data_IF_649992770745
#
_entry.id   IF_649992770745
#
_cell.length_a   1.000
_cell.length_b   1.000
_cell.length_c   1.000
_cell.angle_alpha   90.00
_cell.angle_beta   90.00
_cell.angle_gamma   90.00
#
_symmetry.space_group_name_H-M   'P 1'
#
loop_
_entity.id
_entity.type
_entity.pdbx_description
1 polymer ?
#
# COMPACT_ATOMS: atom_id res chain seq x y z
N UNK A 1 23.88 -45.29 -42.16
CA UNK A 1 23.01 -45.24 -41.20
C UNK A 1 23.76 -44.03 -40.10
N UNK A 2 22.99 -42.22 -40.44
CA UNK A 2 23.44 -41.48 -39.73
C UNK A 2 22.71 -41.42 -38.26
N UNK A 3 23.60 -41.23 -37.20
CA UNK A 3 22.68 -41.24 -36.14
C UNK A 3 22.87 -39.51 -35.61
N UNK A 4 21.45 -38.95 -36.00
CA UNK A 4 21.43 -37.43 -35.24
C UNK A 4 21.65 -37.67 -33.90
N UNK A 5 22.03 -37.02 -33.56
CA UNK A 5 22.55 -36.63 -31.95
C UNK A 5 21.45 -35.00 -32.14
N UNK A 6 20.18 -34.91 -31.15
CA UNK A 6 19.58 -33.95 -31.00
C UNK A 6 20.38 -33.21 -30.05
N UNK A 7 20.97 -32.36 -29.70
CA UNK A 7 21.09 -31.41 -29.02
C UNK A 7 20.17 -30.29 -28.22
N UNK A 8 19.65 -30.75 -27.15
CA UNK A 8 18.87 -30.60 -26.35
C UNK A 8 19.04 -28.87 -25.54
N UNK A 9 18.79 -27.81 -26.28
CA UNK A 9 19.09 -26.51 -25.27
C UNK A 9 18.14 -26.22 -24.39
N UNK A 10 19.25 -26.75 -23.66
CA UNK A 10 18.77 -25.64 -22.12
C UNK A 10 18.81 -24.44 -21.81
N UNK A 11 17.48 -23.76 -22.16
CA UNK A 11 17.13 -22.56 -21.80
C UNK A 11 17.44 -22.09 -20.38
N UNK A 12 18.79 -21.39 -19.88
CA UNK A 12 18.72 -20.59 -18.59
C UNK A 12 17.83 -19.65 -18.57
N UNK A 13 16.72 -19.87 -17.39
CA UNK A 13 15.89 -19.23 -16.97
C UNK A 13 16.66 -17.77 -16.36
N UNK A 14 16.98 -16.76 -17.17
CA UNK A 14 17.60 -15.51 -16.72
C UNK A 14 16.46 -15.54 -15.33
N UNK A 15 17.02 -15.48 -14.37
CA UNK A 15 16.44 -14.50 -12.43
C UNK A 15 16.46 -13.40 -12.78
N UNK A 16 15.45 -13.03 -13.84
CA UNK A 16 15.81 -11.46 -13.42
C UNK A 16 15.71 -10.70 -12.09
N UNK A 17 16.87 -10.91 -11.21
CA UNK A 17 17.27 -9.64 -10.31
C UNK A 17 15.84 -8.23 -10.10
N UNK A 18 15.23 -8.40 -9.64
CA UNK A 18 14.32 -7.13 -9.16
C UNK A 18 14.85 -6.64 -8.42
N UNK A 19 15.00 -5.34 -9.02
CA UNK A 19 15.21 -3.81 -8.35
C UNK A 19 14.98 -3.87 -7.25
N UNK A 20 16.06 -3.41 -6.04
CA UNK A 20 15.37 -3.50 -4.60
C UNK A 20 14.21 -2.20 -4.73
N UNK A 21 13.12 -2.60 -3.84
CA UNK A 21 12.06 -1.38 -3.90
C UNK A 21 12.41 0.13 -3.37
N UNK A 22 12.14 0.93 -4.22
CA UNK A 22 12.27 2.65 -4.23
C UNK A 22 11.59 2.85 -2.84
N UNK A 23 12.52 3.88 -1.78
CA UNK A 23 11.47 4.05 -0.67
C UNK A 23 10.73 5.66 -1.51
N UNK A 24 9.44 5.48 -0.81
CA UNK A 24 8.23 6.95 -1.05
C UNK A 24 8.27 6.79 0.59
N UNK A 25 7.22 8.11 0.81
CA UNK A 25 6.58 8.40 1.96
C UNK A 25 5.22 8.67 1.88
N UNK A 26 4.02 8.57 2.91
CA UNK A 26 3.07 8.62 2.68
C UNK A 26 2.63 9.91 3.74
N UNK A 27 2.18 11.05 2.73
CA UNK A 27 1.89 12.58 3.38
C UNK A 27 1.17 12.47 5.06
N UNK A 28 0.30 11.76 4.86
CA UNK A 28 -0.11 11.66 6.32
C UNK A 28 0.47 11.30 7.69
N UNK A 29 2.02 10.59 7.58
CA UNK A 29 2.25 10.73 8.44
C UNK A 29 3.16 12.29 8.83
N UNK A 30 3.20 13.11 7.85
CA UNK A 30 3.48 14.76 8.19
C UNK A 30 2.70 16.01 7.78
N UNK A 31 1.42 15.38 8.17
CA UNK A 31 0.05 16.39 7.67
C UNK A 31 -0.14 17.82 8.08
N UNK A 32 0.34 17.60 9.20
CA UNK A 32 0.75 18.96 10.00
C UNK A 32 1.45 19.61 9.37
N UNK A 33 2.82 19.10 9.15
CA UNK A 33 3.24 20.05 8.42
C UNK A 33 2.90 20.56 7.19
N UNK A 34 2.92 19.39 6.50
CA UNK A 34 2.00 19.68 4.92
C UNK A 34 1.41 21.01 4.98
N UNK A 35 -0.07 20.20 6.03
CA UNK A 35 -1.00 21.81 5.95
C UNK A 35 -0.05 23.61 6.15
N UNK A 36 0.78 23.36 6.93
CA UNK A 36 1.70 24.36 7.15
C UNK A 36 2.78 24.57 5.93
N UNK A 37 3.20 23.89 5.13
CA UNK A 37 4.34 24.54 3.96
C UNK A 37 4.17 23.04 3.20
N UNK A 38 3.47 22.13 2.40
CA UNK A 38 3.74 21.56 1.92
C UNK A 38 5.24 20.79 0.75
N UNK A 39 5.19 22.26 0.34
CA UNK A 39 6.74 22.28 -0.89
C UNK A 39 7.72 22.33 0.78
N UNK A 40 7.63 22.41 1.14
CA UNK A 40 8.75 22.63 2.04
C UNK A 40 8.96 21.72 3.05
N UNK A 41 7.79 20.81 3.31
CA UNK A 41 7.81 19.17 3.75
C UNK A 41 8.21 18.16 2.79
N UNK A 42 7.71 18.35 1.77
CA UNK A 42 8.34 17.77 0.33
C UNK A 42 10.10 18.01 0.25
N UNK A 43 10.56 19.04 0.34
CA UNK A 43 11.84 19.05 0.26
C UNK A 43 12.69 18.27 1.66
N UNK A 44 12.01 18.53 3.05
CA UNK A 44 12.31 18.29 4.16
C UNK A 44 12.68 16.45 4.00
N UNK A 45 11.40 15.85 3.61
CA UNK A 45 11.75 14.18 2.92
C UNK A 45 12.65 13.70 2.05
N UNK A 46 12.63 14.53 0.99
CA UNK A 46 13.42 14.49 -0.03
C UNK A 46 14.91 14.58 0.66
N UNK A 47 15.51 15.63 1.69
CA UNK A 47 16.84 15.47 2.05
C UNK A 47 16.91 14.05 2.82
N UNK A 48 16.43 14.21 3.70
CA UNK A 48 16.23 12.36 4.36
C UNK A 48 16.51 11.55 3.26
N UNK A 49 16.68 11.38 1.61
CA UNK A 49 16.56 10.88 1.28
C UNK A 49 15.31 10.12 0.48
N UNK A 50 14.16 10.29 0.40
CA UNK A 50 12.95 9.70 0.01
C UNK A 50 12.80 10.19 -1.42
N UNK A 51 12.70 8.90 -2.44
CA UNK A 51 12.61 8.97 -3.82
C UNK A 51 11.07 9.34 -4.24
N UNK A 52 10.26 8.72 -3.59
CA UNK A 52 8.30 8.79 -3.36
C UNK A 52 7.45 9.41 -2.85
N UNK A 53 6.50 10.36 -3.73
CA UNK A 53 5.30 11.06 -2.32
C UNK A 53 4.33 9.92 -2.28
N UNK A 54 3.47 9.66 -1.72
CA UNK A 54 1.99 9.26 -2.00
C UNK A 54 1.16 10.12 -0.82
N UNK A 55 -0.08 10.84 -1.53
CA UNK A 55 -0.81 11.78 -1.02
C UNK A 55 -2.13 11.68 -1.90
N UNK A 56 -3.11 11.97 -0.03
CA UNK A 56 -4.58 11.79 -1.01
C UNK A 56 -5.09 12.98 -0.61
N UNK A 57 -4.02 13.94 -0.07
CA UNK A 57 -4.69 15.67 0.70
C UNK A 57 -3.91 16.86 -0.66
N UNK A 58 -4.01 17.95 -1.41
CA UNK A 58 -3.23 18.10 -2.57
C UNK A 58 -2.93 19.40 -2.00
N UNK A 59 -3.50 20.21 -0.85
CA UNK A 59 -3.05 21.50 -0.08
C UNK A 59 -3.25 22.23 -1.11
N UNK A 60 -4.26 22.64 -1.79
CA UNK A 60 -5.10 23.94 -2.70
C UNK A 60 -4.41 23.93 -3.82
N UNK A 61 -3.87 22.75 -4.19
CA UNK A 61 -2.92 22.55 -5.94
C UNK A 61 -4.13 21.70 -6.18
N UNK A 62 -4.34 22.08 -7.43
CA UNK A 62 -4.39 21.44 -8.88
C UNK A 62 -3.46 20.02 -9.22
N UNK A 63 -4.00 19.20 -10.42
CA UNK A 63 -3.40 18.35 -11.00
C UNK A 63 -1.69 18.95 -11.41
N UNK A 64 -1.74 20.26 -11.72
CA UNK A 64 -0.25 20.78 -12.30
C UNK A 64 0.30 21.32 -11.68
N UNK A 65 -0.19 21.80 -10.04
CA UNK A 65 0.29 22.04 -9.33
C UNK A 65 1.04 21.11 -8.42
N UNK A 66 0.32 20.35 -8.07
CA UNK A 66 0.74 19.04 -7.29
C UNK A 66 1.93 17.95 -8.35
N UNK A 67 1.77 17.54 -10.00
CA UNK A 67 3.00 17.59 -10.19
C UNK A 67 4.12 18.39 -10.53
N UNK A 68 3.93 19.62 -10.56
CA UNK A 68 5.25 20.25 -10.37
C UNK A 68 5.93 20.62 -9.20
N UNK A 69 4.63 21.03 -7.70
CA UNK A 69 5.34 20.55 -6.44
C UNK A 69 6.73 19.35 -6.35
N UNK A 70 6.57 18.27 -6.91
CA UNK A 70 7.02 17.41 -7.00
C UNK A 70 7.96 16.73 -7.76
N UNK A 71 7.50 17.17 -8.87
CA UNK A 71 8.96 17.49 -10.11
C UNK A 71 10.31 18.36 -9.37
N UNK A 72 9.74 19.39 -9.06
CA UNK A 72 10.35 20.53 -8.55
C UNK A 72 11.66 19.97 -7.71
N UNK A 73 10.86 19.17 -6.73
CA UNK A 73 11.72 18.61 -5.39
C UNK A 73 12.29 17.68 -5.93
N UNK A 74 12.23 17.03 -6.91
CA UNK A 74 13.05 15.67 -7.55
C UNK A 74 12.17 14.19 -6.97
N UNK A 75 10.38 14.64 -6.87
CA UNK A 75 10.25 13.56 -6.30
C UNK A 75 9.25 12.83 -6.68
N UNK A 76 9.02 11.51 -7.08
CA UNK A 76 8.03 10.31 -7.88
C UNK A 76 6.86 10.80 -7.53
N UNK A 77 5.33 10.91 -7.92
CA UNK A 77 4.54 10.84 -7.31
C UNK A 77 3.98 9.45 -7.81
N UNK A 78 4.32 8.86 -6.30
CA UNK A 78 3.95 6.96 -6.26
C UNK A 78 2.28 6.79 -6.91
N UNK A 79 1.57 6.98 -5.91
CA UNK A 79 -0.12 7.04 -5.50
C UNK A 79 -0.75 8.29 -5.61
N UNK A 80 -1.81 7.97 -5.65
CA UNK A 80 -3.29 9.21 -4.61
C UNK A 80 -3.57 8.20 -4.01
N UNK A 81 -3.56 8.46 -2.84
CA UNK A 81 -5.07 7.72 -1.88
C UNK A 81 -6.00 8.81 -2.12
N UNK A 82 -7.23 7.93 -2.19
CA UNK A 82 -8.46 8.38 -2.86
C UNK A 82 -9.48 7.68 -1.57
N UNK A 83 -10.55 7.60 -2.21
CA UNK A 83 -11.91 7.13 -0.63
C UNK A 83 -12.77 6.36 -2.49
N UNK A 84 -13.14 5.53 -1.65
CA UNK A 84 -14.37 4.71 -2.48
C UNK A 84 -15.11 5.99 -3.49
N UNK A 85 -15.77 6.77 -2.85
CA UNK A 85 -16.39 8.26 -3.45
C UNK A 85 -16.11 8.62 -4.83
N UNK A 86 -14.94 8.67 -4.87
CA UNK A 86 -13.69 8.89 -5.83
C UNK A 86 -13.91 8.11 -7.43
N UNK A 87 -14.44 7.02 -7.03
CA UNK A 87 -14.32 5.97 -7.83
C UNK A 87 -15.49 5.70 -8.69
N UNK A 88 -16.55 6.40 -8.02
CA UNK A 88 -18.10 6.13 -8.79
C UNK A 88 -18.41 7.68 -9.47
N UNK A 89 -19.34 6.95 -10.37
CA UNK A 89 -19.39 8.16 -11.36
C UNK A 89 -20.60 9.28 -10.90
N UNK A 90 -20.26 10.45 -11.32
CA UNK A 90 -19.20 10.92 -12.50
C UNK A 90 -18.05 11.01 -11.67
N UNK A 91 -17.36 10.85 -10.74
CA UNK A 91 -16.46 11.64 -10.34
C UNK A 91 -15.03 10.60 -10.17
N UNK A 92 -15.24 9.27 -11.07
CA UNK A 92 -14.44 8.49 -11.63
C UNK A 92 -13.82 8.86 -12.55
N UNK A 93 -14.48 10.06 -13.81
CA UNK A 93 -13.77 10.11 -14.98
C UNK A 93 -13.41 11.63 -14.57
N UNK A 94 -13.87 12.64 -13.74
CA UNK A 94 -12.79 13.77 -12.81
C UNK A 94 -11.57 13.23 -12.12
N UNK A 95 -11.74 12.21 -12.07
CA UNK A 95 -10.21 11.23 -10.98
C UNK A 95 -9.36 10.69 -11.97
N UNK A 96 -9.53 10.25 -13.04
CA UNK A 96 -8.69 9.97 -13.70
C UNK A 96 -8.51 10.89 -15.46
N UNK A 97 -8.83 12.14 -15.03
CA UNK A 97 -8.36 13.23 -15.91
C UNK A 97 -7.54 13.96 -14.93
N UNK A 98 -7.68 13.77 -13.25
CA UNK A 98 -7.32 14.66 -12.80
C UNK A 98 -5.23 13.65 -12.49
N UNK A 99 -5.49 12.29 -12.77
CA UNK A 99 -4.04 11.34 -12.47
C UNK A 99 -3.53 11.35 -13.72
N UNK A 100 -4.29 11.62 -14.89
CA UNK A 100 -3.24 11.61 -16.24
C UNK A 100 -2.70 13.07 -15.81
N UNK A 101 -3.62 13.98 -15.76
CA UNK A 101 -2.78 15.53 -15.56
C UNK A 101 -1.54 15.81 -14.32
N UNK A 102 -1.73 15.25 -13.40
CA UNK A 102 -0.77 15.17 -12.42
C UNK A 102 0.08 14.17 -13.09
N UNK A 103 0.11 13.06 -13.83
CA UNK A 103 0.91 12.04 -14.32
C UNK A 103 1.17 11.07 -13.22
N UNK A 104 -0.12 10.81 -12.50
CA UNK A 104 0.20 9.42 -11.48
C UNK A 104 -0.75 8.50 -12.42
N UNK A 105 -0.19 7.19 -11.97
CA UNK A 105 -0.80 6.00 -12.56
C UNK A 105 -1.34 4.74 -11.95
N UNK A 106 -1.47 5.69 -10.40
CA UNK A 106 -1.53 4.57 -9.56
C UNK A 106 -3.26 5.38 -8.63
N UNK A 107 -3.66 4.88 -8.51
CA UNK A 107 -4.92 4.56 -6.97
C UNK A 107 -5.29 4.31 -6.21
N UNK A 108 -4.95 4.54 -4.94
CA UNK A 108 -5.05 2.94 -3.78
C UNK A 108 -6.16 3.73 -2.94
N UNK A 109 -6.98 3.01 -2.76
CA UNK A 109 -8.69 3.37 -1.73
C UNK A 109 -7.77 3.46 -0.42
N UNK A 110 -8.09 4.62 0.19
CA UNK A 110 -7.63 4.83 1.68
C UNK A 110 -7.95 3.72 2.76
N UNK A 111 -9.44 4.06 2.95
CA UNK A 111 -10.05 3.38 3.68
C UNK A 111 -11.70 3.09 3.06
N UNK A 112 -12.29 2.24 3.87
CA UNK A 112 -13.39 1.61 3.39
C UNK A 112 -14.58 1.47 4.92
N UNK A 113 -15.41 2.19 5.56
CA UNK A 113 -15.76 1.81 6.85
C UNK A 113 -16.96 0.58 5.91
N UNK A 114 -16.23 -0.63 6.67
CA UNK A 114 -17.04 -1.61 6.35
C UNK A 114 -17.97 -2.08 7.57
N UNK A 115 -19.05 -2.84 7.56
CA UNK A 115 -19.26 -3.45 8.62
C UNK A 115 -19.12 -4.81 8.86
N UNK A 116 -19.10 -5.35 10.44
CA UNK A 116 -18.89 -6.44 11.43
C UNK A 116 -19.88 -6.97 11.32
N UNK A 117 -20.88 -6.88 11.13
CA UNK A 117 -22.37 -7.32 11.05
C UNK A 117 -23.13 -7.77 9.63
N UNK A 118 -22.81 -6.71 8.88
CA UNK A 118 -23.11 -7.34 7.63
C UNK A 118 -22.10 -7.38 6.13
N UNK A 119 -21.62 -8.37 5.95
CA UNK A 119 -20.85 -8.61 4.63
C UNK A 119 -21.47 -8.04 3.07
N UNK A 120 -22.56 -7.86 3.34
CA UNK A 120 -22.63 -7.49 2.31
C UNK A 120 -22.37 -5.65 1.95
N UNK A 121 -22.15 -5.53 3.10
CA UNK A 121 -20.84 -3.85 3.16
C UNK A 121 -19.94 -3.53 2.50
N UNK A 122 -19.45 -5.10 2.36
CA UNK A 122 -18.05 -5.25 1.47
C UNK A 122 -18.11 -5.71 0.21
N UNK A 123 -19.77 -5.85 -0.13
CA UNK A 123 -20.27 -6.09 -1.34
C UNK A 123 -19.92 -5.24 -2.45
N UNK A 124 -20.30 -3.43 -1.49
CA UNK A 124 -20.42 -2.49 -2.62
C UNK A 124 -19.27 -1.77 -2.82
N UNK A 125 -18.11 -2.31 -1.54
CA UNK A 125 -17.02 -1.74 -1.99
C UNK A 125 -16.14 -2.26 -3.25
N UNK A 126 -16.13 -3.96 -3.26
CA UNK A 126 -15.62 -4.54 -4.29
C UNK A 126 -16.74 -4.04 -5.82
N UNK A 127 -18.19 -3.97 -5.71
CA UNK A 127 -17.99 -3.81 -7.15
C UNK A 127 -17.86 -2.18 -7.83
N UNK A 128 -17.58 -1.36 -6.69
CA UNK A 128 -17.25 0.04 -6.78
C UNK A 128 -15.41 -0.46 -7.69
N UNK A 129 -14.74 -1.18 -6.89
CA UNK A 129 -13.37 -1.07 -6.90
C UNK A 129 -13.26 -2.00 -8.38
N UNK A 130 -13.64 -3.14 -8.59
CA UNK A 130 -13.88 -4.05 -10.03
C UNK A 130 -14.28 -2.93 -11.13
N UNK A 131 -15.13 -2.22 -11.02
CA UNK A 131 -15.57 -1.30 -11.96
C UNK A 131 -14.49 -0.16 -12.06
N UNK A 132 -14.18 0.27 -11.17
CA UNK A 132 -13.10 1.54 -11.09
C UNK A 132 -11.98 0.75 -11.92
N UNK A 133 -11.37 -0.08 -11.32
CA UNK A 133 -10.12 -0.99 -11.84
C UNK A 133 -10.10 -1.27 -13.52
N UNK A 134 -11.30 -1.87 -14.10
CA UNK A 134 -11.92 -1.86 -15.32
C UNK A 134 -11.68 -0.78 -16.49
N UNK A 135 -12.22 0.31 -15.74
CA UNK A 135 -12.36 1.56 -16.69
C UNK A 135 -10.78 2.16 -16.21
N UNK A 136 -9.77 2.14 -15.22
CA UNK A 136 -9.11 3.24 -14.81
C UNK A 136 -7.62 2.74 -15.72
N UNK A 137 -8.19 0.86 -15.60
CA UNK A 137 -6.83 0.30 -16.63
C UNK A 137 -6.54 0.48 -18.13
N UNK A 138 -8.00 0.66 -18.66
CA UNK A 138 -8.13 0.96 -20.03
C UNK A 138 -7.16 2.93 -20.42
N UNK A 139 -7.27 3.30 -19.54
CA UNK A 139 -6.04 4.76 -19.08
C UNK A 139 -4.79 4.55 -18.42
N UNK A 140 -4.52 3.27 -18.48
CA UNK A 140 -2.79 3.08 -17.88
C UNK A 140 -3.16 3.29 -16.04
N UNK A 141 -4.11 3.45 -15.74
CA UNK A 141 -3.97 3.89 -14.29
C UNK A 141 -4.26 2.21 -13.58
N UNK A 142 -4.10 2.17 -12.30
CA UNK A 142 -4.11 0.90 -11.69
C UNK A 142 -4.69 1.26 -10.15
N UNK A 143 -6.08 0.48 -9.57
CA UNK A 143 -6.37 0.50 -8.57
C UNK A 143 -5.94 -0.21 -8.22
N UNK A 144 -5.90 0.14 -6.53
CA UNK A 144 -5.24 -0.63 -5.07
C UNK A 144 -5.88 -0.62 -3.94
N UNK A 145 -6.52 -1.26 -3.53
CA UNK A 145 -7.24 -0.89 -1.84
C UNK A 145 -6.21 -1.65 -0.96
N UNK A 146 -5.94 -0.41 0.04
CA UNK A 146 -5.03 -0.09 1.37
C UNK A 146 -6.32 -0.81 2.35
N UNK A 147 -5.51 -1.94 3.33
CA UNK A 147 -6.14 -2.42 4.33
C UNK A 147 -6.11 -1.37 5.72
N UNK A 148 -6.52 -1.41 7.04
CA UNK A 148 -6.74 -1.68 7.51
C UNK A 148 -6.42 -2.42 8.73
N UNK A 149 -6.80 -2.40 10.26
CA UNK A 149 -6.64 -3.72 10.98
C UNK A 149 -7.55 -4.37 10.82
N UNK A 150 -8.86 -3.61 10.87
CA UNK A 150 -10.46 -4.65 10.68
C UNK A 150 -10.40 -5.29 9.76
N UNK A 151 -9.81 -5.27 8.47
CA UNK A 151 -9.78 -6.23 7.65
C UNK A 151 -9.64 -7.70 7.79
N UNK A 152 -8.34 -7.93 8.90
CA UNK A 152 -7.78 -8.74 9.53
C UNK A 152 -8.93 -8.74 10.75
N UNK A 153 -9.42 -7.93 11.52
CA UNK A 153 -9.72 -8.39 12.70
C UNK A 153 -11.29 -8.75 12.61
N UNK A 154 -12.04 -8.57 11.41
CA UNK A 154 -13.24 -9.02 11.19
C UNK A 154 -12.96 -9.97 10.34
N UNK A 155 -14.33 -10.95 10.71
CA UNK A 155 -14.33 -12.61 10.56
C UNK A 155 -15.92 -12.84 9.91
N UNK A 156 -15.53 -13.34 8.89
CA UNK A 156 -16.92 -14.27 8.09
C UNK A 156 -17.00 -15.37 8.00
N UNK A 157 -17.70 -16.65 8.60
CA UNK A 157 -17.61 -17.72 8.42
C UNK A 157 -15.74 -18.30 9.02
N UNK A 158 -15.34 -17.68 10.10
CA UNK A 158 -14.01 -17.87 10.48
C UNK A 158 -12.55 -17.26 9.37
N UNK A 159 -12.75 -16.63 8.62
CA UNK A 159 -12.27 -15.92 7.12
C UNK A 159 -12.32 -14.51 7.35
N UNK A 160 -10.88 -13.68 7.34
CA UNK A 160 -10.74 -12.95 7.65
C UNK A 160 -11.50 -11.51 6.47
N UNK A 161 -11.46 -10.83 6.97
CA UNK A 161 -12.20 -9.77 5.43
C UNK A 161 -11.21 -9.56 4.27
N UNK A 162 -9.81 -9.63 4.78
CA UNK A 162 -8.87 -9.60 4.06
C UNK A 162 -9.08 -10.59 2.45
N UNK A 163 -9.01 -11.98 3.22
CA UNK A 163 -8.77 -12.87 2.67
C UNK A 163 -9.92 -13.56 1.65
N UNK A 164 -11.27 -12.48 2.58
CA UNK A 164 -12.48 -13.00 1.52
C UNK A 164 -12.06 -11.96 0.34
N UNK A 165 -11.86 -10.65 0.25
CA UNK A 165 -11.67 -9.87 0.01
C UNK A 165 -10.38 -10.17 -1.47
N UNK A 166 -10.03 -10.95 -1.64
CA UNK A 166 -9.14 -11.75 -2.63
C UNK A 166 -8.97 -12.90 -2.85
N UNK A 167 -9.89 -13.92 -2.31
CA UNK A 167 -10.17 -15.25 -2.44
C UNK A 167 -10.05 -15.20 -4.04
N UNK A 168 -9.41 -16.40 -4.53
CA UNK A 168 -9.38 -16.87 -6.41
C UNK A 168 -10.29 -17.51 -6.40
N UNK A 169 -10.89 -18.90 -5.44
CA UNK A 169 -11.14 -19.68 -5.17
C UNK A 169 -12.87 -19.70 -5.00
N UNK A 170 -13.53 -18.66 -4.47
CA UNK A 170 -14.87 -18.25 -3.96
C UNK A 170 -15.33 -18.79 -2.68
N UNK A 171 -14.19 -18.93 -1.84
CA UNK A 171 -14.84 -20.19 -0.74
C UNK A 171 -15.92 -20.40 -0.38
N UNK A 172 -16.16 -21.68 0.32
CA UNK A 172 -17.75 -22.29 -0.32
C UNK A 172 -18.54 -21.74 1.54
N UNK A 173 -17.64 -21.38 2.02
CA UNK A 173 -18.13 -20.66 3.26
C UNK A 173 -18.83 -19.52 2.81
N UNK A 174 -18.56 -18.58 1.69
CA UNK A 174 -18.57 -17.31 1.81
C UNK A 174 -19.93 -17.51 0.60
N UNK A 175 -20.09 -18.74 -0.60
CA UNK A 175 -21.51 -18.79 -1.13
C UNK A 175 -22.76 -18.85 -0.32
N UNK A 176 -22.26 -19.26 1.22
CA UNK A 176 -23.66 -19.52 1.38
C UNK A 176 -24.41 -18.07 2.27
N UNK A 177 -22.85 -16.89 2.58
CA UNK A 177 -23.36 -15.96 2.95
C UNK A 177 -23.71 -14.59 1.82
N UNK A 178 -22.98 -14.56 0.59
CA UNK A 178 -23.43 -13.77 -0.33
C UNK A 178 -23.23 -14.56 -1.80
N UNK A 179 -23.80 -14.59 -2.80
CA UNK A 179 -23.78 -14.96 -3.70
C UNK A 179 -22.55 -14.62 -4.82
N UNK A 180 -21.98 -13.77 -4.17
CA UNK A 180 -20.21 -13.41 -4.91
C UNK A 180 -19.80 -12.07 -3.79
N UNK A 181 -18.88 -11.40 -4.25
CA UNK A 181 -17.36 -11.26 -5.15
C UNK A 181 -16.61 -10.80 -4.26
N UNK A 182 -15.61 -11.55 -4.82
CA UNK A 182 -14.11 -10.99 -4.44
C UNK A 182 -13.63 -9.56 -5.31
N UNK A 183 -12.11 -9.46 -5.13
CA UNK A 183 -11.94 -8.01 -6.22
C UNK A 183 -11.11 -8.94 -7.62
N UNK A 184 -11.43 -8.25 -8.14
CA UNK A 184 -10.91 -9.11 -9.96
C UNK A 184 -8.97 -9.20 -9.22
N UNK A 185 -8.99 -9.37 -10.13
CA UNK A 185 -7.47 -9.58 -10.27
C UNK A 185 -6.91 -8.35 -10.48
N UNK A 186 -7.82 -7.35 -11.52
CA UNK A 186 -7.37 -5.94 -12.04
C UNK A 186 -7.16 -5.28 -10.09
N UNK A 187 -7.65 -5.14 -9.59
CA UNK A 187 -7.74 -4.54 -8.25
C UNK A 187 -6.72 -5.10 -7.42
N UNK A 188 -5.89 -4.29 -7.33
CA UNK A 188 -4.30 -4.25 -6.74
C UNK A 188 -4.28 -4.76 -5.34
N UNK A 189 -3.62 -5.37 -4.66
CA UNK A 189 -3.45 -5.11 -3.01
C UNK A 189 -2.21 -3.00 -2.83
N UNK A 190 -2.39 -3.15 -1.88
CA UNK A 190 -1.38 -2.13 -1.02
C UNK A 190 -1.68 -2.41 0.36
N UNK A 191 -0.49 -3.89 0.43
CA UNK A 191 -0.61 -4.30 1.99
C UNK A 191 -0.04 -3.14 3.27
N UNK A 192 -0.65 -2.74 4.28
CA UNK A 192 -0.15 -2.13 5.13
C UNK A 192 0.19 -3.25 6.43
N UNK A 193 1.81 -3.44 6.04
CA UNK A 193 1.94 -4.37 6.87
C UNK A 193 2.05 -4.05 8.64
N UNK A 194 1.78 -3.10 8.81
CA UNK A 194 1.79 -2.73 10.14
C UNK A 194 0.11 -2.59 10.97
N UNK A 195 -1.11 -2.48 10.16
CA UNK A 195 -2.29 -2.66 10.08
C UNK A 195 -2.46 -3.98 9.94
N UNK A 196 -1.98 -4.38 9.21
CA UNK A 196 -2.06 -6.32 9.16
C UNK A 196 -1.88 -6.69 10.19
N UNK A 197 -0.65 -6.28 10.94
CA UNK A 197 0.21 -7.22 12.71
C UNK A 197 -0.95 -6.68 13.38
N UNK A 198 -1.58 -5.65 13.69
CA UNK A 198 -2.33 -4.79 14.74
C UNK A 198 -3.72 -5.53 14.35
N UNK A 199 -4.47 -6.02 13.14
CA UNK A 199 -5.33 -6.99 13.02
C UNK A 199 -5.37 -8.43 13.68
N UNK A 200 -4.21 -8.78 13.62
CA UNK A 200 -3.72 -9.91 14.04
C UNK A 200 -3.41 -11.25 12.56
N UNK A 201 -3.25 -10.55 11.52
CA UNK A 201 -2.75 -10.93 10.46
C UNK A 201 -1.48 -11.53 10.02
N UNK A 202 -0.95 -11.72 8.96
CA UNK A 202 0.79 -12.25 8.76
C UNK A 202 1.03 -11.23 7.93
N UNK A 203 1.97 -10.76 7.40
CA UNK A 203 2.37 -9.86 6.38
C UNK A 203 3.03 -10.68 4.93
N UNK A 204 3.58 -11.92 5.87
CA UNK A 204 3.96 -12.98 5.33
C UNK A 204 3.29 -13.49 3.78
N UNK A 205 2.27 -14.33 5.36
CA UNK A 205 1.46 -15.19 4.45
C UNK A 205 0.21 -13.89 3.33
N UNK A 206 0.43 -13.13 3.86
CA UNK A 206 -0.64 -11.82 2.76
C UNK A 206 0.27 -12.09 1.36
N UNK A 207 1.46 -12.00 1.76
CA UNK A 207 2.36 -11.80 0.51
C UNK A 207 2.49 -12.89 -0.50
N UNK A 208 2.70 -14.20 0.22
CA UNK A 208 2.61 -15.54 0.29
C UNK A 208 1.66 -16.25 -0.91
N UNK A 209 -0.19 -15.36 -0.47
CA UNK A 209 -1.03 -15.92 -0.79
C UNK A 209 -1.62 -15.13 -2.19
N UNK A 210 -0.75 -14.12 -2.60
CA UNK A 210 -1.48 -13.41 -3.81
C UNK A 210 0.27 -12.60 -4.15
N UNK A 211 0.82 -13.24 -5.00
CA UNK A 211 2.27 -13.07 -5.69
C UNK A 211 1.95 -12.07 -6.50
N UNK A 212 2.71 -10.96 -6.81
CA UNK A 212 2.88 -9.68 -7.34
C UNK A 212 1.88 -9.32 -7.47
N UNK A 213 0.68 -9.16 -6.89
CA UNK A 213 0.16 -8.14 -6.47
C UNK A 213 0.02 -6.87 -5.58
N UNK A 214 1.16 -6.84 -5.00
CA UNK A 214 1.39 -5.49 -4.16
C UNK A 214 2.46 -4.60 -5.00
N UNK A 215 2.08 -3.53 -5.88
CA UNK A 215 2.96 -2.44 -6.28
C UNK A 215 3.60 -1.62 -5.42
N UNK A 216 2.54 -1.33 -4.19
CA UNK A 216 2.72 -0.37 -3.76
C UNK A 216 2.84 -1.09 -2.25
N UNK A 217 3.54 -0.87 -1.45
CA UNK A 217 3.20 -1.34 0.55
C UNK A 217 3.41 -0.37 1.25
N UNK A 218 2.41 -0.03 2.36
CA UNK A 218 2.89 0.62 3.34
C UNK A 218 3.44 -0.15 4.08
N UNK A 219 4.90 0.81 4.57
CA UNK A 219 5.81 0.56 6.00
C UNK A 219 5.50 0.78 6.88
N UNK A 220 4.49 0.48 7.82
CA UNK A 220 3.77 1.22 9.06
C UNK A 220 4.28 0.43 9.67
N UNK A 221 5.05 0.87 10.67
CA UNK A 221 5.07 0.08 12.17
C UNK A 221 3.61 -0.25 13.56
N UNK A 222 4.39 -1.74 13.91
CA UNK A 222 3.06 -2.21 13.83
C UNK A 222 3.39 -1.80 15.77
N UNK A 223 2.76 -0.51 16.64
CA UNK A 223 3.39 0.13 17.89
C UNK A 223 2.01 -0.54 18.72
N UNK A 224 2.46 -1.04 20.28
CA UNK A 224 1.77 -1.32 21.10
C UNK A 224 1.06 -3.43 21.10
N UNK A 225 0.02 -3.45 21.62
CA UNK A 225 -0.32 -4.83 21.62
C UNK A 225 -1.62 -4.86 20.58
N UNK A 226 -2.10 -6.09 19.94
CA UNK A 226 -2.92 -6.43 19.30
C UNK A 226 -4.23 -5.88 19.61
N UNK A 227 -4.27 -4.42 19.14
CA UNK A 227 -5.07 -3.55 19.57
C UNK A 227 -5.74 -2.68 18.28
N UNK A 228 -6.79 -2.13 18.28
CA UNK A 228 -7.09 -0.93 17.08
C UNK A 228 -5.77 0.02 16.86
N UNK A 229 -5.66 1.02 15.69
CA UNK A 229 -5.01 1.89 15.75
C UNK A 229 -5.18 2.96 16.21
N UNK A 230 -6.60 3.36 16.78
CA UNK A 230 -7.07 4.13 17.41
C UNK A 230 -6.79 4.26 19.29
N UNK A 231 -6.32 2.86 19.51
CA UNK A 231 -5.61 2.54 21.34
C UNK A 231 -4.65 2.80 21.37
N UNK A 232 -3.79 2.49 19.83
CA UNK A 232 -2.24 2.78 20.48
C UNK A 232 -1.92 4.62 20.21
N UNK A 233 -2.78 5.32 20.15
CA UNK A 233 -2.44 6.71 20.40
C UNK A 233 -2.33 7.63 21.49
N UNK A 234 -3.28 6.22 22.53
CA UNK A 234 -2.93 6.28 23.96
C UNK A 234 -1.76 6.68 24.75
N UNK A 235 -0.60 6.03 24.28
CA UNK A 235 0.66 5.74 25.02
C UNK A 235 1.79 5.65 24.12
N UNK A 236 2.23 7.09 23.29
CA UNK A 236 2.69 7.07 22.19
C UNK A 236 4.40 7.69 22.41
N UNK A 237 4.63 6.76 21.81
CA UNK A 237 6.19 6.86 22.25
C UNK A 237 7.30 8.46 21.95
N UNK A 238 8.26 9.49 22.07
CA UNK A 238 8.44 10.44 21.04
C UNK A 238 8.54 10.21 19.72
N UNK A 239 8.40 11.62 19.29
CA UNK A 239 8.97 11.77 17.74
C UNK A 239 10.83 11.30 17.54
N UNK A 240 10.47 10.39 16.80
CA UNK A 240 11.75 9.43 16.75
C UNK A 240 12.03 7.80 17.16
N UNK A 241 11.23 7.55 17.78
CA UNK A 241 10.94 6.35 18.64
C UNK A 241 9.74 5.77 17.72
N UNK A 242 9.03 6.19 17.09
CA UNK A 242 8.02 5.88 16.52
C UNK A 242 8.22 5.27 15.00
N UNK A 243 9.29 5.27 14.54
CA UNK A 243 9.11 4.99 13.02
C UNK A 243 9.52 3.27 12.98
N UNK A 244 9.75 2.90 11.78
CA UNK A 244 9.55 1.63 11.23
C UNK A 244 10.86 1.01 12.07
N UNK A 245 10.77 -0.18 12.67
CA UNK A 245 12.01 -0.86 12.74
C UNK A 245 12.10 -0.74 14.51
N UNK A 246 11.51 0.43 15.04
CA UNK A 246 11.79 1.02 16.60
C UNK A 246 11.53 -0.10 17.73
N UNK A 247 11.74 -0.07 18.45
CA UNK A 247 11.86 -1.05 19.81
C UNK A 247 10.60 -1.43 20.12
N UNK A 248 9.54 -0.86 19.91
CA UNK A 248 8.17 -0.93 20.25
C UNK A 248 7.06 -1.91 18.66
N UNK A 249 8.12 -2.16 17.56
CA UNK A 249 7.60 -2.20 16.40
C UNK A 249 7.10 -3.67 15.97
N UNK A 250 6.35 -4.28 16.03
CA UNK A 250 6.29 -5.55 15.75
C UNK A 250 6.35 -6.58 14.63
N UNK A 251 6.71 -5.71 13.59
CA UNK A 251 6.63 -5.66 12.20
C UNK A 251 8.02 -6.78 12.63
N UNK A 252 8.28 -8.23 11.90
CA UNK A 252 9.48 -8.71 11.22
C UNK A 252 10.12 -8.31 9.88
N UNK A 253 10.54 -6.80 9.56
CA UNK A 253 10.69 -6.46 8.93
C UNK A 253 12.06 -7.22 8.05
N UNK A 254 13.09 -7.84 9.30
CA UNK A 254 14.35 -8.68 8.44
C UNK A 254 13.22 -9.55 7.71
N UNK A 255 12.37 -9.90 7.77
CA UNK A 255 11.45 -11.03 7.11
C UNK A 255 10.87 -10.54 5.67
N UNK A 256 10.44 -9.72 6.34
CA UNK A 256 9.21 -8.82 5.59
C UNK A 256 9.40 -8.05 4.26
N UNK A 257 10.91 -7.01 4.73
CA UNK A 257 11.35 -6.65 3.76
C UNK A 257 12.00 -7.41 2.34
N UNK A 258 12.33 -8.38 2.54
CA UNK A 258 13.27 -9.37 1.83
C UNK A 258 12.13 -10.12 0.65
N UNK A 259 11.07 -10.47 1.43
CA UNK A 259 9.49 -10.68 0.91
C UNK A 259 8.75 -10.39 0.06
N UNK A 260 8.90 -8.91 0.56
CA UNK A 260 8.23 -8.05 -0.36
C UNK A 260 9.22 -7.46 -1.89
N UNK A 261 10.65 -7.63 -1.60
CA UNK A 261 11.88 -7.87 -3.09
C UNK A 261 11.48 -8.85 -3.93
N UNK A 262 11.34 -9.95 -3.03
CA UNK A 262 11.23 -11.12 -4.21
C UNK A 262 10.31 -10.62 -4.41
N UNK A 263 8.64 -10.95 -4.32
CA UNK A 263 7.32 -10.82 -4.85
C UNK A 263 7.29 -9.77 -6.13
N UNK A 264 8.23 -8.85 -6.16
CA UNK A 264 8.73 -7.72 -7.56
C UNK A 264 7.66 -6.17 -6.62
N UNK A 265 7.58 -5.98 -5.59
CA UNK A 265 6.94 -4.65 -4.97
C UNK A 265 8.01 -3.21 -5.41
N UNK A 266 7.75 -2.98 -5.95
CA UNK A 266 8.13 -1.46 -6.83
C UNK A 266 8.44 -0.26 -5.73
N UNK A 267 7.80 -0.15 -4.50
CA UNK A 267 7.77 1.12 -3.70
C UNK A 267 7.00 0.42 -2.40
N UNK A 268 8.19 0.58 -1.44
CA UNK A 268 7.89 0.89 -0.18
C UNK A 268 7.73 2.59 0.20
N UNK A 269 6.33 2.36 0.96
CA UNK A 269 5.99 3.37 1.01
C UNK A 269 5.57 3.73 2.63
N UNK A 270 6.47 4.42 3.22
CA UNK A 270 6.81 4.45 4.98
C UNK A 270 5.58 5.69 5.28
N UNK A 271 5.18 4.97 6.21
CA UNK A 271 3.65 5.84 6.77
C UNK A 271 3.72 5.79 8.05
N UNK A 272 4.59 6.40 9.46
CA UNK A 272 4.87 6.06 11.00
C UNK A 272 2.97 6.92 10.90
N UNK A 273 2.51 6.77 11.95
CA UNK A 273 1.39 7.31 12.13
C UNK A 273 0.86 7.86 13.45
N UNK A 274 2.38 7.44 14.43
CA UNK A 274 1.98 8.07 15.52
C UNK A 274 2.11 9.46 15.93
N UNK A 275 2.70 10.10 15.12
CA UNK A 275 2.91 11.99 15.27
C UNK A 275 2.93 12.48 14.18
N UNK A 276 1.75 13.24 14.01
CA UNK A 276 1.27 14.02 12.59
C UNK A 276 2.23 14.90 11.55
N UNK A 277 3.27 14.94 12.93
CA UNK A 277 4.29 16.02 12.01
C UNK A 277 5.57 15.54 12.21
N UNK A 278 6.00 14.53 12.89
CA UNK A 278 6.98 13.89 12.83
C UNK A 278 7.73 13.39 11.62
N UNK A 279 8.99 14.24 11.49
CA UNK A 279 9.80 14.20 10.15
C UNK A 279 11.06 13.35 11.31
N UNK A 280 11.30 13.22 12.20
CA UNK A 280 11.45 12.37 13.09
C UNK A 280 11.79 10.60 12.98
N UNK A 281 10.43 10.74 12.88
CA UNK A 281 9.98 8.99 12.65
C UNK A 281 10.39 8.53 11.15
N UNK A 282 9.65 9.91 10.38
CA UNK A 282 10.40 9.21 8.86
C UNK A 282 12.04 9.28 8.37
N UNK A 283 12.77 10.18 9.34
CA UNK A 283 14.42 10.13 9.36
C UNK A 283 14.60 8.08 10.06
N UNK A 284 13.90 8.12 11.35
CA UNK A 284 14.20 7.10 11.86
C UNK A 284 14.15 5.56 10.53
N UNK A 285 13.06 6.08 10.78
CA UNK A 285 12.38 4.56 9.43
C UNK A 285 13.38 4.56 8.17
N UNK A 286 13.80 5.35 7.61
CA UNK A 286 14.59 4.95 6.07
C UNK A 286 15.99 4.92 6.40
N UNK A 287 16.47 5.59 7.72
CA UNK A 287 17.91 4.84 8.52
C UNK A 287 17.66 3.58 8.53
N UNK A 288 16.72 3.30 9.25
CA UNK A 288 16.50 1.64 9.89
C UNK A 288 16.60 0.43 7.90
N UNK A 289 15.75 1.14 7.38
CA UNK A 289 15.41 0.69 5.84
C UNK A 289 16.64 0.18 4.84
N UNK A 290 17.84 1.30 5.29
CA UNK A 290 18.60 1.36 4.47
C UNK A 290 19.68 0.43 4.84
N UNK A 291 19.70 0.36 6.47
CA UNK A 291 20.73 -0.79 7.25
C UNK A 291 19.97 -2.18 6.93
N UNK A 292 19.06 -2.46 6.84
CA UNK A 292 18.57 -3.52 6.28
C UNK A 292 19.11 -3.63 5.24
N UNK A 293 19.23 -3.00 3.72
CA UNK A 293 19.52 -3.51 2.67
C UNK A 293 20.86 -3.77 2.51
N UNK A 294 21.85 -2.64 3.43
CA UNK A 294 23.07 -3.30 3.53
C UNK A 294 24.00 -4.18 3.79
N UNK A 295 23.20 -4.85 4.90
CA UNK A 295 23.31 -6.18 5.43
C UNK A 295 23.32 -7.76 4.50
N UNK A 296 23.60 -7.28 3.55
CA UNK A 296 23.38 -8.52 1.94
C UNK A 296 24.97 -9.11 1.98
#
# INVERSE_FOLDING_TARGET
MKKIVSAAAIAAIAISVSAAPRLAFQVYAVRDLCEKDFVGTLKAAKALGYEGVETGRFYGLDAKGLKAACADVGLELVALQLYPHNLTEPQLGETIRFCKECGCRRINVAWYKGSEENPNDWQLLVNVLNHAAEVCAKEGIAVAYHNHDQEFRMKFGGRSVWDWLYAEDGGDAMRQVTATPRFSRRVLQELDCGNCVLGGGDPLACIAAHPRRNPTVHVMPALGGPQSSAEVQKSVPPPGECGVGSATDRVDWRRVIPALAADGVEWLVVKPTAHPDSLADLKASIEYLRRLRSTK
#
